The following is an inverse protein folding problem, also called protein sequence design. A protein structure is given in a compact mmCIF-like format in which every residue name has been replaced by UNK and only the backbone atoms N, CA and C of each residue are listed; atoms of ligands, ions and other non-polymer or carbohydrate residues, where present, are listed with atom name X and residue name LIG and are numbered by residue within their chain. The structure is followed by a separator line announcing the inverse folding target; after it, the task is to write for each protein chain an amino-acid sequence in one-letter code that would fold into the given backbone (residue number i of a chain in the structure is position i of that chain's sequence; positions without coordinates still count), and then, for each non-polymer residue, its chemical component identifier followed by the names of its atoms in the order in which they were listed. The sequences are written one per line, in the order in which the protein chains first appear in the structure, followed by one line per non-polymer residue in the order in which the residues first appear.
data_IF_222690110119
#
_entry.id   IF_222690110119
#
_cell.length_a   1.000
_cell.length_b   1.000
_cell.length_c   1.000
_cell.angle_alpha   90.00
_cell.angle_beta   90.00
_cell.angle_gamma   90.00
#
_symmetry.space_group_name_H-M   'P 1'
#
loop_
_entity.id
_entity.type
_entity.pdbx_description
1 polymer ?
#
# COMPACT_ATOMS: atom_id res chain seq x y z
N UNK A 1 15.52 -19.21 -30.14
CA UNK A 1 14.45 -18.79 -29.18
C UNK A 1 12.88 -18.44 -29.37
N UNK A 2 11.69 -19.21 -29.36
CA UNK A 2 10.57 -18.36 -29.84
C UNK A 2 10.06 -16.88 -29.49
N UNK A 3 9.57 -15.85 -29.66
CA UNK A 3 8.96 -15.25 -29.38
C UNK A 3 7.80 -15.04 -28.09
N UNK A 4 7.23 -16.35 -28.69
CA UNK A 4 6.58 -16.89 -27.15
C UNK A 4 7.01 -17.15 -25.86
N UNK A 5 8.31 -17.86 -26.10
CA UNK A 5 9.18 -18.16 -24.61
C UNK A 5 9.34 -17.21 -24.50
N UNK A 6 9.90 -16.18 -25.17
CA UNK A 6 10.33 -14.29 -24.54
C UNK A 6 8.84 -13.82 -24.15
N UNK A 7 8.02 -13.79 -23.98
CA UNK A 7 6.94 -13.32 -23.77
C UNK A 7 6.62 -13.75 -22.42
N UNK A 8 6.63 -15.07 -22.20
CA UNK A 8 6.63 -16.06 -21.04
C UNK A 8 7.42 -15.67 -19.92
N UNK A 9 8.59 -15.81 -20.40
CA UNK A 9 9.79 -15.08 -19.66
C UNK A 9 10.29 -13.40 -18.95
N UNK A 10 9.52 -12.85 -19.75
CA UNK A 10 9.17 -11.50 -19.55
C UNK A 10 7.89 -11.22 -18.69
N UNK A 11 6.60 -12.00 -18.99
CA UNK A 11 6.05 -11.97 -17.59
C UNK A 11 6.54 -12.41 -17.01
N UNK A 12 6.85 -12.99 -16.15
CA UNK A 12 7.48 -13.77 -15.31
C UNK A 12 7.90 -12.70 -14.30
N UNK A 13 8.76 -11.66 -14.89
CA UNK A 13 9.54 -10.90 -14.99
C UNK A 13 9.55 -9.42 -14.14
N UNK A 14 7.91 -9.49 -15.01
CA UNK A 14 7.23 -8.54 -14.46
C UNK A 14 6.50 -7.91 -13.21
N UNK A 15 5.97 -9.55 -12.97
CA UNK A 15 5.13 -10.05 -11.48
C UNK A 15 5.96 -9.26 -10.64
N UNK A 16 7.67 -8.84 -10.87
CA UNK A 16 8.54 -8.98 -9.35
C UNK A 16 8.39 -7.28 -9.22
N UNK A 17 8.11 -7.08 -7.83
CA UNK A 17 7.87 -5.65 -7.12
C UNK A 17 8.61 -4.97 -8.10
N UNK A 18 9.97 -5.07 -8.06
CA UNK A 18 10.97 -4.26 -8.33
C UNK A 18 10.79 -3.82 -10.19
N UNK A 19 9.31 -4.41 -10.88
CA UNK A 19 9.25 -4.20 -12.67
C UNK A 19 7.56 -3.73 -12.49
N UNK A 20 6.73 -4.43 -11.61
CA UNK A 20 5.61 -3.41 -11.56
C UNK A 20 4.56 -3.86 -12.68
N UNK A 21 4.84 -4.13 -13.98
CA UNK A 21 3.92 -4.18 -14.99
C UNK A 21 5.41 -3.79 -16.05
N UNK A 22 6.57 -2.60 -15.73
CA UNK A 22 7.01 -1.66 -16.40
C UNK A 22 8.60 -2.20 -16.77
N UNK A 23 9.40 -2.47 -17.90
CA UNK A 23 10.29 -2.52 -17.57
C UNK A 23 11.24 -1.85 -18.78
N UNK A 24 12.35 -1.13 -18.16
CA UNK A 24 13.54 -0.37 -19.49
C UNK A 24 13.41 -1.04 -20.42
N UNK A 25 13.62 -0.60 -21.51
CA UNK A 25 13.99 -1.06 -22.71
C UNK A 25 15.46 -1.65 -22.85
N UNK A 26 16.61 -0.55 -22.27
CA UNK A 26 17.89 -1.04 -21.76
C UNK A 26 18.37 -2.05 -20.91
N UNK A 27 17.27 -2.28 -19.74
CA UNK A 27 17.51 -3.26 -18.89
C UNK A 27 16.76 -4.60 -19.49
N UNK A 28 15.75 -4.45 -20.27
CA UNK A 28 15.46 -5.77 -21.18
C UNK A 28 16.39 -6.22 -21.73
N UNK A 29 16.96 -5.53 -22.17
CA UNK A 29 18.31 -6.05 -23.17
C UNK A 29 19.50 -6.54 -22.63
N UNK A 30 19.65 -5.70 -21.53
CA UNK A 30 20.63 -6.98 -20.55
C UNK A 30 20.28 -7.76 -20.24
N UNK A 31 19.19 -7.95 -19.44
CA UNK A 31 18.28 -9.43 -19.11
C UNK A 31 18.64 -10.58 -20.25
N UNK A 32 17.70 -9.95 -21.19
CA UNK A 32 17.88 -11.04 -22.85
C UNK A 32 19.20 -10.58 -23.65
N UNK A 33 20.02 -10.13 -22.87
CA UNK A 33 21.74 -10.24 -23.64
C UNK A 33 21.90 -11.62 -24.49
N UNK A 34 21.23 -12.92 -24.18
CA UNK A 34 21.79 -14.22 -24.36
C UNK A 34 20.74 -14.34 -25.89
N UNK A 35 20.33 -13.11 -26.26
CA UNK A 35 19.51 -13.41 -27.59
C UNK A 35 20.30 -12.50 -28.32
N UNK A 36 19.96 -13.03 -29.36
CA UNK A 36 20.63 -12.13 -30.72
C UNK A 36 19.60 -10.47 -30.81
N UNK A 37 20.33 -9.46 -30.63
CA UNK A 37 19.87 -8.31 -31.16
C UNK A 37 18.69 -7.91 -31.63
N UNK A 38 18.79 -8.35 -32.73
CA UNK A 38 17.58 -8.41 -33.90
C UNK A 38 16.68 -9.17 -33.61
N UNK A 39 16.79 -10.56 -33.07
CA UNK A 39 15.62 -11.20 -32.61
C UNK A 39 15.37 -10.50 -31.56
N UNK A 40 16.15 -10.25 -30.38
CA UNK A 40 15.18 -9.65 -29.05
C UNK A 40 14.06 -8.38 -29.64
N UNK A 41 14.79 -7.55 -30.80
CA UNK A 41 13.97 -6.31 -31.11
C UNK A 41 12.71 -6.92 -32.01
N UNK A 42 12.65 -8.02 -32.55
CA UNK A 42 11.66 -8.30 -33.87
C UNK A 42 10.63 -9.18 -32.81
N UNK A 43 11.14 -9.45 -31.29
CA UNK A 43 10.17 -10.12 -30.92
C UNK A 43 9.14 -8.76 -29.87
N UNK A 44 10.11 -7.93 -29.59
CA UNK A 44 9.63 -6.95 -28.48
C UNK A 44 8.42 -5.96 -29.38
N UNK A 45 9.02 -5.88 -30.65
CA UNK A 45 7.86 -5.53 -31.53
C UNK A 45 6.81 -6.39 -32.43
N UNK A 46 6.75 -7.97 -32.06
CA UNK A 46 5.95 -8.55 -32.45
C UNK A 46 4.78 -8.36 -31.05
N UNK A 47 5.58 -8.17 -30.00
CA UNK A 47 4.39 -8.31 -29.04
C UNK A 47 3.58 -7.06 -28.91
N UNK A 48 4.24 -5.49 -29.27
CA UNK A 48 3.62 -4.53 -29.57
C UNK A 48 2.42 -4.35 -29.91
N UNK A 49 2.21 -5.12 -31.72
CA UNK A 49 2.02 -4.95 -32.82
C UNK A 49 1.01 -5.80 -32.78
N UNK A 50 0.48 -7.62 -32.30
CA UNK A 50 -0.04 -8.33 -32.07
C UNK A 50 -0.78 -8.35 -30.73
N UNK A 51 -0.05 -8.29 -29.77
CA UNK A 51 -1.15 -8.33 -28.52
C UNK A 51 -1.26 -6.96 -27.83
N UNK A 52 -2.46 -6.79 -28.01
CA UNK A 52 -3.26 -5.21 -27.49
C UNK A 52 -2.86 -5.02 -26.41
N UNK A 53 -2.24 -6.04 -25.08
CA UNK A 53 -1.85 -5.55 -23.70
C UNK A 53 -0.49 -5.00 -23.48
N UNK A 54 0.49 -4.82 -24.55
CA UNK A 54 1.64 -4.10 -24.62
C UNK A 54 1.87 -3.14 -25.38
N UNK A 55 2.56 -2.00 -24.72
CA UNK A 55 3.01 -0.98 -25.09
C UNK A 55 4.27 -0.54 -24.70
N UNK A 56 4.96 0.55 -25.70
CA UNK A 56 6.06 1.28 -25.71
C UNK A 56 5.41 2.49 -25.21
N UNK A 57 6.42 2.66 -24.30
CA UNK A 57 5.88 4.40 -23.69
C UNK A 57 7.85 4.87 -23.01
N UNK A 58 7.86 5.69 -23.85
CA UNK A 58 9.61 5.91 -23.79
C UNK A 58 10.23 5.14 -23.67
N UNK A 59 11.29 4.81 -23.04
CA UNK A 59 11.96 4.03 -23.34
C UNK A 59 11.35 2.64 -21.99
N UNK A 60 10.35 2.93 -21.75
CA UNK A 60 10.00 1.22 -21.17
C UNK A 60 8.63 0.42 -22.15
N UNK A 61 9.04 -0.65 -21.47
CA UNK A 61 8.07 -1.95 -22.34
C UNK A 61 7.14 -2.00 -21.34
N UNK A 62 5.59 -2.20 -20.80
CA UNK A 62 4.36 -1.97 -20.36
C UNK A 62 3.67 -3.39 -20.64
N UNK A 63 3.25 -3.92 -19.70
CA UNK A 63 1.95 -4.88 -19.73
C UNK A 63 1.51 -3.92 -19.34
N UNK A 64 0.56 -4.00 -19.81
CA UNK A 64 -1.26 -3.08 -19.29
C UNK A 64 -2.19 -3.76 -18.48
N UNK A 65 -2.40 -5.14 -18.80
CA UNK A 65 -2.98 -6.02 -17.95
C UNK A 65 -2.19 -6.46 -16.44
N UNK A 66 -0.77 -6.66 -16.44
CA UNK A 66 0.02 -6.64 -15.52
C UNK A 66 -0.16 -5.69 -14.38
N UNK A 67 0.03 -4.12 -14.81
CA UNK A 67 -0.10 -3.55 -14.33
C UNK A 67 -1.05 -2.93 -13.33
N UNK A 68 -2.73 -3.48 -14.34
CA UNK A 68 -3.74 -3.36 -13.75
C UNK A 68 -3.60 -4.18 -12.36
N UNK A 69 -3.49 -5.69 -12.66
CA UNK A 69 -3.46 -6.34 -11.66
C UNK A 69 -2.45 -6.31 -10.50
N UNK A 70 -1.22 -6.09 -10.77
CA UNK A 70 -0.26 -5.65 -9.24
C UNK A 70 -0.99 -4.15 -8.68
N UNK A 71 -1.40 -3.37 -9.67
CA UNK A 71 -2.41 -2.40 -8.85
C UNK A 71 -3.09 -2.78 -7.98
N UNK A 72 -4.27 -3.52 -8.80
CA UNK A 72 -5.45 -4.12 -8.06
C UNK A 72 -4.75 -4.66 -6.72
N UNK A 73 -4.08 -5.82 -6.90
CA UNK A 73 -3.50 -6.35 -5.62
C UNK A 73 -3.38 -6.04 -4.59
N UNK A 74 -2.69 -4.56 -4.75
CA UNK A 74 -1.61 -3.68 -3.75
C UNK A 74 -3.10 -2.38 -3.27
N UNK A 75 -3.62 -2.58 -3.98
CA UNK A 75 -4.81 -1.45 -3.64
C UNK A 75 -5.40 -2.35 -2.61
N UNK A 76 -5.80 -3.20 -3.09
CA UNK A 76 -6.68 -4.46 -1.95
C UNK A 76 -5.72 -4.73 -0.83
N UNK A 77 -4.57 -4.97 -0.80
CA UNK A 77 -3.41 -5.20 0.01
C UNK A 77 -3.40 -4.15 1.49
N UNK A 78 -3.84 -2.70 0.93
CA UNK A 78 -3.60 -1.66 2.02
C UNK A 78 -4.95 -1.17 2.22
N UNK A 79 -6.22 -1.51 1.27
CA UNK A 79 -7.16 -1.78 2.00
C UNK A 79 -7.06 -2.61 3.11
N UNK A 80 -7.07 -3.89 3.17
CA UNK A 80 -6.79 -4.86 4.21
C UNK A 80 -6.03 -4.32 5.24
N UNK A 81 -5.25 -3.77 5.00
CA UNK A 81 -4.08 -3.22 6.38
C UNK A 81 -4.98 -2.23 6.95
N UNK A 82 -5.14 -0.86 6.01
CA UNK A 82 -6.10 -0.04 6.81
C UNK A 82 -7.23 -0.03 7.98
N UNK A 83 -7.79 -1.73 6.90
CA UNK A 83 -9.21 -1.99 7.74
C UNK A 83 -8.49 -2.58 9.57
N UNK A 84 -7.74 -3.38 9.57
CA UNK A 84 -6.74 -3.78 10.52
C UNK A 84 -6.44 -3.07 10.98
N UNK A 85 -6.04 -1.79 11.02
CA UNK A 85 -5.84 -0.58 12.15
C UNK A 85 -6.96 0.38 12.27
N UNK A 86 -7.96 0.16 11.82
CA UNK A 86 -8.69 0.95 11.91
C UNK A 86 -9.70 -0.28 13.23
N UNK A 87 -9.72 -1.19 13.57
CA UNK A 87 -10.10 -2.46 14.07
C UNK A 87 -9.22 -2.27 15.58
N UNK A 88 -8.10 -2.03 15.28
CA UNK A 88 -7.25 -2.05 16.04
C UNK A 88 -7.15 -1.04 17.19
N UNK A 89 -7.71 0.23 16.20
CA UNK A 89 -7.92 1.71 17.32
C UNK A 89 -9.07 1.24 17.68
N UNK A 90 -10.64 0.98 17.23
CA UNK A 90 -11.60 0.85 17.93
C UNK A 90 -11.28 -0.16 19.40
N UNK A 91 -10.52 -1.33 19.42
CA UNK A 91 -10.37 -1.90 20.41
C UNK A 91 -9.36 -1.16 21.69
N UNK A 92 -8.30 -0.54 21.15
CA UNK A 92 -7.82 0.37 22.05
C UNK A 92 -8.27 1.61 22.52
N UNK A 93 -9.52 2.43 21.80
CA UNK A 93 -10.36 3.07 21.91
C UNK A 93 -11.25 2.68 23.35
N UNK A 94 -11.91 1.20 23.07
CA UNK A 94 -12.27 0.81 24.03
C UNK A 94 -11.80 0.38 25.27
N UNK A 95 -10.44 0.05 25.36
CA UNK A 95 -9.73 -0.31 26.38
C UNK A 95 -9.54 0.82 27.11
N UNK A 96 -9.60 2.25 26.77
CA UNK A 96 -9.31 3.30 27.17
C UNK A 96 -10.60 3.78 27.66
N UNK A 97 -11.75 3.89 27.31
CA UNK A 97 -13.09 4.10 27.63
C UNK A 97 -12.57 3.33 29.03
N UNK A 98 -12.74 2.20 28.88
CA UNK A 98 -12.46 1.25 30.45
C UNK A 98 -11.42 1.56 31.61
N UNK A 99 -10.43 2.05 31.03
CA UNK A 99 -9.44 2.70 31.65
C UNK A 99 -9.67 3.80 32.58
N UNK A 100 -10.38 4.80 31.81
CA UNK A 100 -10.64 6.02 32.17
C UNK A 100 -11.69 5.87 33.48
N UNK A 101 -12.70 4.90 33.24
CA UNK A 101 -13.99 4.31 33.69
C UNK A 101 -13.60 4.17 35.27
N UNK A 102 -12.28 3.28 35.12
CA UNK A 102 -12.01 2.74 36.16
C UNK A 102 -10.73 3.85 37.41
N UNK A 103 -9.92 4.71 36.71
CA UNK A 103 -9.48 5.78 37.03
C UNK A 103 -10.64 6.43 37.81
N UNK A 104 -11.90 7.10 37.17
CA UNK A 104 -13.14 7.79 37.81
C UNK A 104 -13.73 7.22 39.17
N UNK A 105 -13.93 5.79 39.01
CA UNK A 105 -14.57 5.12 39.82
C UNK A 105 -13.21 4.88 41.26
N UNK A 106 -11.97 4.71 40.77
CA UNK A 106 -11.68 3.63 41.97
C UNK A 106 -10.22 4.77 42.17
N UNK A 107 -10.01 6.45 41.58
CA UNK A 107 -9.15 7.08 41.78
C UNK A 107 -9.97 8.28 42.21
N UNK A 108 -10.40 9.15 41.72
CA UNK A 108 -11.28 9.94 41.52
C UNK A 108 -12.77 10.31 42.28
N UNK A 109 -13.12 9.31 42.59
CA UNK A 109 -14.30 8.99 43.23
C UNK A 109 -14.61 9.20 44.65
N UNK A 110 -15.42 9.71 45.50
CA UNK A 110 -14.91 10.49 47.00
C UNK A 110 -15.44 9.05 47.85
N UNK A 111 -16.50 8.17 46.77
CA UNK A 111 -17.25 7.12 47.43
C UNK A 111 -16.47 6.31 48.28
N UNK A 112 -15.64 5.79 47.41
CA UNK A 112 -14.55 4.92 47.69
C UNK A 112 -13.88 5.26 48.83
N UNK A 113 -13.81 5.74 49.29
CA UNK A 113 -12.75 6.52 50.71
C UNK A 113 -12.58 5.23 51.82
N UNK A 114 -11.50 4.58 51.54
CA UNK A 114 -10.79 3.87 51.74
C UNK A 114 -9.53 4.85 52.59
N UNK A 115 -8.58 4.81 53.83
CA UNK A 115 -7.20 5.75 54.08
C UNK A 115 -6.77 5.26 53.22
N UNK A 116 -6.17 5.56 52.23
CA UNK A 116 -4.79 5.23 51.38
C UNK A 116 -3.89 6.21 51.80
N UNK A 117 -2.53 6.12 52.02
CA UNK A 117 -1.92 6.76 52.63
C UNK A 117 -1.89 7.75 51.31
N UNK A 118 -1.59 9.15 51.20
CA UNK A 118 -0.81 10.07 50.26
C UNK A 118 -0.17 9.70 48.96
N UNK A 119 0.78 8.75 50.10
CA UNK A 119 1.61 8.12 49.27
C UNK A 119 1.21 7.04 47.81
N UNK A 120 -0.14 6.44 48.38
CA UNK A 120 0.25 5.27 47.89
C UNK A 120 -1.20 5.73 46.73
N UNK A 121 -1.75 7.13 47.11
CA UNK A 121 -2.87 7.65 46.26
C UNK A 121 -2.11 8.48 44.89
N UNK A 122 -1.22 8.42 45.31
CA UNK A 122 -0.27 9.49 44.04
C UNK A 122 0.61 8.22 43.44
N UNK A 123 0.94 7.46 43.82
CA UNK A 123 1.83 6.01 43.21
C UNK A 123 0.43 5.67 42.38
N UNK A 124 -0.71 5.18 42.73
CA UNK A 124 -1.44 4.63 41.73
C UNK A 124 -2.16 5.79 40.47
N UNK A 125 -2.06 7.29 41.03
CA UNK A 125 -2.31 8.04 39.97
C UNK A 125 -1.25 8.23 39.32
N UNK A 126 -0.22 8.02 39.40
CA UNK A 126 1.27 8.08 38.63
C UNK A 126 0.92 6.64 37.53
N UNK A 127 0.78 5.56 38.45
CA UNK A 127 1.17 4.33 37.03
C UNK A 127 -0.30 4.37 36.40
N UNK A 128 -1.94 4.46 36.40
CA UNK A 128 -2.28 5.18 35.46
C UNK A 128 -2.77 6.04 34.30
N UNK A 129 -2.13 7.13 34.66
CA UNK A 129 -1.99 8.37 34.38
C UNK A 129 -0.58 7.66 32.63
N UNK A 130 0.29 6.81 33.35
CA UNK A 130 1.25 6.08 32.51
C UNK A 130 0.36 5.21 31.89
N UNK A 131 -0.26 4.40 31.72
CA UNK A 131 -1.15 3.41 31.06
C UNK A 131 -1.62 4.43 30.10
N UNK A 132 -2.40 5.09 30.54
CA UNK A 132 -3.78 5.95 29.70
C UNK A 132 -2.61 6.62 28.57
N UNK A 133 -1.77 7.37 29.14
CA UNK A 133 -0.62 8.21 28.03
C UNK A 133 -0.27 7.07 26.75
N UNK A 134 0.63 5.75 27.51
CA UNK A 134 0.91 4.61 26.78
C UNK A 134 -0.44 3.88 26.20
N UNK A 135 -1.70 3.72 26.13
CA UNK A 135 -2.44 3.83 24.76
C UNK A 135 -2.76 4.74 23.68
N UNK A 136 -2.93 6.15 24.60
CA UNK A 136 -3.18 7.40 23.91
C UNK A 136 -2.06 7.58 22.54
N UNK A 137 -0.45 6.93 22.87
CA UNK A 137 0.36 7.14 21.99
C UNK A 137 0.44 5.87 20.93
N UNK A 138 -0.40 4.38 21.55
CA UNK A 138 -0.34 3.28 20.46
C UNK A 138 -1.34 3.78 19.76
N UNK A 139 -2.76 4.65 19.74
CA UNK A 139 -3.48 5.05 18.70
C UNK A 139 -3.01 5.93 17.67
N UNK A 140 -2.32 7.00 18.51
CA UNK A 140 -1.65 8.78 17.77
C UNK A 140 -0.05 7.57 16.43
N UNK A 141 0.16 6.64 17.04
CA UNK A 141 1.26 6.13 16.40
C UNK A 141 0.08 5.22 14.82
N UNK A 142 -0.58 3.83 15.17
CA UNK A 142 -1.89 3.64 14.36
C UNK A 142 -2.27 5.01 13.36
N UNK A 143 -3.16 6.20 13.49
CA UNK A 143 -3.73 6.89 13.11
C UNK A 143 -2.51 7.72 11.91
N UNK A 144 -1.32 7.90 12.47
CA UNK A 144 0.17 8.33 11.69
C UNK A 144 0.23 7.36 10.49
N UNK A 145 0.25 5.98 10.40
CA UNK A 145 -0.16 5.18 9.72
C UNK A 145 -0.90 5.15 8.88
N UNK A 146 -2.27 4.91 9.49
CA UNK A 146 -3.75 5.44 8.25
C UNK A 146 -3.58 6.47 7.58
N UNK A 147 -3.19 7.42 7.90
CA UNK A 147 -3.36 8.67 6.86
C UNK A 147 -1.86 8.51 5.96
N UNK A 148 -0.99 7.53 6.40
CA UNK A 148 0.13 7.17 4.98
C UNK A 148 -0.31 6.65 4.15
N UNK A 149 -1.11 5.44 4.81
CA UNK A 149 -1.87 3.86 4.08
C UNK A 149 -2.49 5.06 2.42
N UNK A 150 -3.82 5.97 3.22
CA UNK A 150 -4.73 6.63 2.81
C UNK A 150 -3.68 7.22 1.33
N UNK A 151 -2.95 7.87 1.97
CA UNK A 151 -2.20 8.88 0.51
C UNK A 151 -1.54 7.91 -0.62
N UNK A 152 -1.36 6.41 -0.33
CA UNK A 152 -0.60 5.53 -0.83
C UNK A 152 -1.70 5.49 -1.91
N UNK A 153 -2.49 4.66 -1.33
CA UNK A 153 -4.53 4.72 -1.81
C UNK A 153 -4.64 5.78 -2.95
N UNK A 154 -4.36 6.98 -2.67
CA UNK A 154 -4.76 7.89 -3.46
C UNK A 154 -3.57 8.04 -4.70
N UNK A 155 -2.47 8.01 -4.59
CA UNK A 155 -1.81 7.33 -5.27
C UNK A 155 -1.80 6.83 -6.29
N UNK A 156 -2.28 5.58 -5.72
CA UNK A 156 -2.28 4.52 -6.76
C UNK A 156 -3.96 4.77 -7.78
N UNK A 157 -4.68 5.68 -6.88
CA UNK A 157 -5.76 5.71 -8.10
C UNK A 157 -5.65 7.04 -8.83
N UNK A 158 -4.65 8.03 -8.38
CA UNK A 158 -4.27 9.15 -9.49
C UNK A 158 -3.36 8.81 -10.45
N UNK A 159 -2.65 7.44 -10.66
CA UNK A 159 -1.83 7.09 -11.45
C UNK A 159 -2.58 6.25 -11.93
N UNK A 160 -4.44 5.53 -11.90
CA UNK A 160 -4.94 5.12 -12.90
C UNK A 160 -5.96 6.10 -13.47
N UNK A 161 -6.20 6.82 -12.60
CA UNK A 161 -6.81 7.98 -13.45
C UNK A 161 -6.05 8.62 -14.64
N UNK A 162 -4.57 9.34 -14.16
CA UNK A 162 -3.70 9.84 -15.35
C UNK A 162 -3.73 8.83 -16.87
N UNK A 163 -3.17 7.08 -15.94
CA UNK A 163 -2.97 6.02 -17.09
C UNK A 163 -4.72 5.75 -18.00
N UNK A 164 -5.98 6.79 -17.59
CA UNK A 164 -7.08 6.55 -18.62
C UNK A 164 -7.16 7.77 -19.19
N UNK A 165 -6.56 9.07 -18.60
CA UNK A 165 -7.57 10.62 -19.35
C UNK A 165 -6.36 10.35 -20.46
N UNK A 166 -5.41 9.93 -20.59
CA UNK A 166 -4.49 9.67 -21.93
C UNK A 166 -5.15 8.44 -22.70
N UNK A 167 -5.94 8.03 -22.57
CA UNK A 167 -6.83 7.58 -23.65
C UNK A 167 -8.05 8.21 -24.11
N UNK A 168 -8.67 9.05 -23.43
CA UNK A 168 -9.79 9.56 -24.22
C UNK A 168 -9.11 10.71 -25.07
N UNK A 169 -8.03 11.21 -24.55
CA UNK A 169 -7.16 12.53 -25.51
C UNK A 169 -7.40 11.88 -26.83
N UNK A 170 -6.38 10.26 -26.94
CA UNK A 170 -5.87 9.89 -28.13
C UNK A 170 -7.42 9.42 -28.84
N UNK A 171 -8.90 9.17 -28.29
CA UNK A 171 -10.11 8.52 -28.93
C UNK A 171 -10.89 9.72 -29.41
N UNK A 172 -10.30 10.70 -29.33
CA UNK A 172 -11.37 12.19 -29.51
C UNK A 172 -10.48 13.03 -30.93
N UNK A 173 -9.50 12.70 -30.97
CA UNK A 173 -8.71 13.14 -32.19
C UNK A 173 -9.06 12.42 -33.81
N UNK A 174 -10.10 12.13 -34.24
CA UNK A 174 -9.95 10.87 -34.68
C UNK A 174 -12.03 10.56 -35.77
N UNK A 175 -12.02 12.20 -36.29
CA UNK A 175 -13.06 12.63 -37.12
C UNK A 175 -12.19 13.40 -38.21
#
# INVERSE_FOLDING_TARGET
MSCESFEKDLINLLYKPEYLGAINLSKLRTIFSYMDGETLENCIQELVRNRREWEIRGDYLINKTIVKEILGFEKSRLEAELKNYENEINELESELEILEEIRRIWIESPLLKGEWSPTIKTYVFNIWTKKLKEVHEKIDKKRKRINYLRKLLDQIELRKEKSFILREESAEEGD
#
